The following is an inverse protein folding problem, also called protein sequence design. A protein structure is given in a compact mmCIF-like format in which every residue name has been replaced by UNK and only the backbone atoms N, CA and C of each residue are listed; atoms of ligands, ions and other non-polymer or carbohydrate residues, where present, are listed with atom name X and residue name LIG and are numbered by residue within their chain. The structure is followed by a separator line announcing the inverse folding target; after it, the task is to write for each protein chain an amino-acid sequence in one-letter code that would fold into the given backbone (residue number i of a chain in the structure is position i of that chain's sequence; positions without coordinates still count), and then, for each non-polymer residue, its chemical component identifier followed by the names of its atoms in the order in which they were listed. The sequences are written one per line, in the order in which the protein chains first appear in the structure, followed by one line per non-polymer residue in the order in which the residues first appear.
data_IF_625689157293
#
_entry.id   IF_625689157293
#
_cell.length_a   1.000
_cell.length_b   1.000
_cell.length_c   1.000
_cell.angle_alpha   90.00
_cell.angle_beta   90.00
_cell.angle_gamma   90.00
#
_symmetry.space_group_name_H-M   'P 1'
#
loop_
_entity.id
_entity.type
_entity.pdbx_description
1 polymer ?
#
# COMPACT_ATOMS: atom_id res chain seq x y z
N UNK A 1 -28.02 -13.42 -16.40
CA UNK A 1 -26.83 -13.29 -16.05
C UNK A 1 -26.02 -12.99 -14.42
N UNK A 2 -25.00 -14.08 -14.44
CA UNK A 2 -24.25 -14.36 -13.05
C UNK A 2 -23.93 -13.44 -12.24
N UNK A 3 -23.90 -13.53 -11.11
CA UNK A 3 -23.40 -11.98 -10.35
C UNK A 3 -21.86 -11.57 -10.54
N UNK A 4 -21.02 -12.60 -11.34
CA UNK A 4 -19.77 -11.96 -11.34
C UNK A 4 -20.24 -11.24 -12.99
N UNK A 5 -21.32 -11.89 -13.94
CA UNK A 5 -21.09 -10.86 -14.75
C UNK A 5 -21.68 -9.11 -14.96
N UNK A 6 -22.45 -9.04 -13.81
CA UNK A 6 -23.14 -8.27 -13.13
C UNK A 6 -21.96 -7.50 -12.85
N UNK A 7 -21.46 -7.64 -11.88
CA UNK A 7 -20.11 -6.88 -11.14
C UNK A 7 -18.92 -6.36 -12.52
N UNK A 8 -18.91 -7.36 -13.37
CA UNK A 8 -17.65 -7.44 -14.35
C UNK A 8 -18.04 -6.18 -15.45
N UNK A 9 -19.43 -6.07 -15.68
CA UNK A 9 -20.29 -4.79 -16.59
C UNK A 9 -19.56 -3.56 -15.83
N UNK A 10 -19.87 -3.56 -14.16
CA UNK A 10 -20.23 -2.36 -13.69
C UNK A 10 -18.47 -1.86 -13.49
N UNK A 11 -17.51 -3.11 -13.25
CA UNK A 11 -16.12 -2.79 -13.47
C UNK A 11 -15.91 -2.37 -14.75
N UNK A 12 -16.42 -2.66 -16.19
CA UNK A 12 -16.12 -2.08 -16.96
C UNK A 12 -16.37 -0.72 -17.38
N UNK A 13 -17.60 -0.50 -16.85
CA UNK A 13 -17.80 1.02 -17.07
C UNK A 13 -17.04 2.35 -16.43
N UNK A 14 -16.97 1.53 -15.27
CA UNK A 14 -15.78 2.41 -14.17
C UNK A 14 -14.32 2.32 -14.86
N UNK A 15 -13.98 1.02 -15.95
CA UNK A 15 -12.98 0.84 -16.45
C UNK A 15 -12.69 1.96 -17.71
N UNK A 16 -14.19 2.13 -17.65
CA UNK A 16 -14.10 2.78 -19.95
C UNK A 16 -14.12 4.34 -19.54
N UNK A 17 -14.43 5.21 -18.15
CA UNK A 17 -14.77 6.45 -17.75
C UNK A 17 -13.14 6.81 -17.42
N UNK A 18 -12.24 5.71 -16.20
CA UNK A 18 -11.08 6.01 -16.32
C UNK A 18 -9.97 5.91 -17.04
N UNK A 19 -9.74 5.37 -18.34
CA UNK A 19 -9.22 4.39 -18.73
C UNK A 19 -9.36 4.54 -20.56
N UNK A 20 -10.30 5.59 -20.99
CA UNK A 20 -10.98 6.17 -22.50
C UNK A 20 -9.63 5.66 -23.81
N UNK A 21 -8.41 5.76 -23.03
CA UNK A 21 -7.50 5.47 -24.07
C UNK A 21 -7.31 3.73 -24.28
N UNK A 22 -7.31 3.45 -23.07
CA UNK A 22 -7.18 2.14 -23.42
C UNK A 22 -7.73 0.76 -24.14
N UNK A 23 -7.71 0.49 -25.20
CA UNK A 23 -8.33 -0.88 -25.69
C UNK A 23 -9.66 -1.37 -25.26
N UNK A 24 -10.76 -1.31 -25.63
CA UNK A 24 -12.21 -1.95 -24.97
C UNK A 24 -11.59 -2.97 -24.56
N UNK A 25 -11.18 -4.11 -25.50
CA UNK A 25 -11.08 -5.49 -25.24
C UNK A 25 -10.17 -5.76 -24.24
N UNK A 26 -8.84 -4.62 -23.56
CA UNK A 26 -8.46 -5.30 -22.15
C UNK A 26 -9.17 -4.72 -20.99
N UNK A 27 -9.72 -3.63 -21.36
CA UNK A 27 -10.80 -2.94 -20.32
C UNK A 27 -11.58 -4.16 -20.05
N UNK A 28 -12.36 -5.02 -21.11
CA UNK A 28 -13.15 -5.54 -20.70
C UNK A 28 -12.60 -7.07 -19.78
N UNK A 29 -11.28 -7.37 -20.31
CA UNK A 29 -10.33 -8.58 -20.08
C UNK A 29 -10.46 -8.19 -18.45
N UNK A 30 -9.72 -7.24 -18.11
CA UNK A 30 -9.32 -6.76 -16.89
C UNK A 30 -10.86 -6.35 -16.13
N UNK A 31 -11.79 -6.34 -16.51
CA UNK A 31 -13.04 -5.88 -15.53
C UNK A 31 -13.12 -7.68 -15.31
N UNK A 32 -13.54 -8.48 -16.34
CA UNK A 32 -13.90 -9.62 -16.01
C UNK A 32 -13.12 -10.73 -14.95
N UNK A 33 -11.59 -10.31 -14.96
CA UNK A 33 -11.04 -11.10 -14.11
C UNK A 33 -10.82 -10.30 -12.80
N UNK A 34 -11.29 -8.95 -12.68
CA UNK A 34 -11.35 -8.39 -11.62
C UNK A 34 -12.87 -8.71 -10.27
N UNK A 35 -13.68 -8.98 -11.52
CA UNK A 35 -14.88 -8.83 -10.72
C UNK A 35 -14.83 -10.59 -10.20
N UNK A 36 -14.13 -11.88 -11.73
CA UNK A 36 -14.17 -12.98 -10.92
C UNK A 36 -13.20 -13.54 -9.71
N UNK A 37 -12.22 -12.32 -9.50
CA UNK A 37 -10.91 -12.45 -8.44
C UNK A 37 -11.95 -11.94 -7.25
N UNK A 38 -12.43 -10.98 -7.00
CA UNK A 38 -13.59 -10.56 -6.06
C UNK A 38 -14.40 -11.84 -5.52
N UNK A 39 -14.91 -12.59 -6.57
CA UNK A 39 -15.90 -13.34 -5.92
C UNK A 39 -15.17 -15.34 -5.72
N UNK A 40 -13.84 -15.21 -5.86
CA UNK A 40 -12.87 -16.32 -5.84
C UNK A 40 -12.73 -16.32 -4.59
N UNK A 41 -11.88 -14.99 -4.51
CA UNK A 41 -10.90 -14.91 -3.55
C UNK A 41 -9.51 -15.98 -3.63
N UNK A 42 -9.10 -15.85 -4.74
CA UNK A 42 -8.32 -16.67 -5.03
C UNK A 42 -7.19 -16.53 -6.21
N UNK A 43 -5.74 -16.08 -5.97
CA UNK A 43 -4.51 -15.65 -6.98
C UNK A 43 -4.42 -17.16 -7.36
N UNK A 44 -5.04 -18.08 -7.45
CA UNK A 44 -4.48 -19.38 -7.89
C UNK A 44 -5.41 -19.06 -9.67
N UNK A 45 -4.63 -19.24 -10.52
CA UNK A 45 -5.02 -18.95 -12.16
C UNK A 45 -5.93 -20.47 -12.53
N UNK A 46 -6.02 -21.75 -11.89
CA UNK A 46 -6.98 -22.24 -11.72
C UNK A 46 -8.39 -22.06 -11.13
N UNK A 47 -8.24 -21.50 -10.24
CA UNK A 47 -9.84 -21.33 -9.19
C UNK A 47 -10.18 -20.07 -10.33
N UNK A 48 -9.49 -19.46 -9.91
CA UNK A 48 -10.19 -17.64 -11.43
C UNK A 48 -10.58 -18.53 -12.72
N UNK A 49 -9.75 -19.09 -13.13
CA UNK A 49 -10.17 -19.97 -14.46
C UNK A 49 -11.40 -21.20 -14.24
N UNK A 50 -11.68 -21.98 -13.45
CA UNK A 50 -13.28 -22.41 -13.25
C UNK A 50 -14.31 -21.61 -12.70
N UNK A 51 -14.53 -20.35 -11.87
CA UNK A 51 -15.48 -19.44 -12.49
C UNK A 51 -15.27 -18.62 -13.03
N UNK A 52 -14.57 -18.59 -13.72
CA UNK A 52 -14.55 -17.29 -15.00
C UNK A 52 -15.80 -17.34 -15.63
N UNK A 53 -16.92 -17.02 -16.15
CA UNK A 53 -18.07 -16.46 -16.97
C UNK A 53 -17.59 -16.56 -18.38
N UNK A 54 -17.24 -17.23 -19.08
CA UNK A 54 -16.93 -18.04 -20.21
C UNK A 54 -17.61 -18.62 -21.23
N UNK A 55 -17.58 -18.54 -22.24
CA UNK A 55 -18.61 -19.62 -23.66
C UNK A 55 -17.70 -20.28 -23.66
N UNK A 56 -16.28 -20.51 -23.51
CA UNK A 56 -15.09 -21.45 -23.71
C UNK A 56 -15.74 -22.45 -22.63
N UNK A 57 -16.23 -23.77 -22.71
CA UNK A 57 -16.57 -25.06 -22.06
C UNK A 57 -15.25 -25.09 -21.55
N UNK A 58 -14.12 -25.52 -22.06
CA UNK A 58 -12.65 -26.39 -21.44
C UNK A 58 -12.06 -25.72 -20.61
N UNK A 59 -12.23 -25.85 -19.44
CA UNK A 59 -11.03 -25.43 -18.03
C UNK A 59 -9.77 -25.12 -18.68
N UNK A 60 -9.29 -25.93 -19.17
CA UNK A 60 -7.64 -25.19 -19.58
C UNK A 60 -7.63 -23.89 -21.36
N UNK A 61 -8.61 -23.90 -22.11
CA UNK A 61 -9.15 -22.99 -22.10
C UNK A 61 -9.56 -21.30 -21.39
N UNK A 62 -9.92 -21.28 -20.78
CA UNK A 62 -10.14 -20.44 -19.71
C UNK A 62 -8.48 -20.19 -18.77
N UNK A 63 -7.94 -21.44 -18.54
CA UNK A 63 -6.35 -20.89 -17.96
C UNK A 63 -5.94 -20.03 -19.25
N UNK A 64 -5.21 -20.54 -20.07
CA UNK A 64 -4.41 -20.39 -20.98
C UNK A 64 -5.26 -19.05 -21.60
N UNK A 65 -6.17 -18.31 -22.03
CA UNK A 65 -6.59 -17.03 -21.70
C UNK A 65 -6.34 -16.16 -20.51
N UNK A 66 -6.18 -16.76 -19.21
CA UNK A 66 -5.27 -15.98 -18.57
C UNK A 66 -4.35 -15.77 -18.27
N UNK A 67 -3.84 -16.44 -18.98
CA UNK A 67 -2.40 -16.57 -18.86
C UNK A 67 -1.75 -15.58 -20.17
N UNK A 68 -2.56 -15.74 -21.25
CA UNK A 68 -2.55 -14.67 -22.30
C UNK A 68 -2.60 -13.78 -21.78
N UNK A 69 -3.92 -13.05 -21.05
CA UNK A 69 -4.09 -11.66 -20.45
C UNK A 69 -2.78 -11.30 -19.27
N UNK A 70 -2.44 -12.25 -18.89
CA UNK A 70 -1.28 -11.53 -18.01
C UNK A 70 0.27 -11.54 -19.00
N UNK A 71 0.48 -12.10 -19.34
CA UNK A 71 1.76 -12.13 -20.52
C UNK A 71 1.86 -11.11 -21.53
N UNK A 72 0.64 -9.66 -21.47
CA UNK A 72 -0.05 -9.12 -22.15
C UNK A 72 0.54 -7.50 -21.68
N UNK A 73 1.89 -7.10 -22.14
CA UNK A 73 2.99 -6.16 -21.99
C UNK A 73 2.14 -4.34 -22.23
N UNK A 74 1.01 -4.43 -22.41
CA UNK A 74 0.03 -3.00 -23.08
C UNK A 74 -0.70 -3.27 -22.14
N UNK A 75 -1.22 -3.88 -21.08
CA UNK A 75 -1.65 -3.57 -19.95
C UNK A 75 -0.18 -3.32 -18.87
N UNK A 76 -0.07 -2.13 -18.91
CA UNK A 76 0.73 -0.85 -18.01
C UNK A 76 0.29 -1.15 -16.34
N UNK A 77 0.68 -1.67 -15.39
CA UNK A 77 0.11 -1.45 -13.91
C UNK A 77 0.29 -0.26 -13.48
N UNK A 78 1.17 1.11 -13.70
CA UNK A 78 1.24 2.31 -13.41
C UNK A 78 0.06 3.00 -13.95
N UNK A 79 -0.21 2.75 -15.45
CA UNK A 79 -1.17 3.41 -16.05
C UNK A 79 -2.48 3.30 -15.60
N UNK A 80 -2.63 2.01 -15.27
CA UNK A 80 -4.02 1.81 -15.51
C UNK A 80 -4.47 2.13 -13.82
N UNK A 81 -3.71 1.85 -12.90
CA UNK A 81 -4.03 2.49 -11.53
C UNK A 81 -3.88 3.86 -11.41
N UNK A 82 -3.04 4.31 -11.89
CA UNK A 82 -3.16 6.13 -12.37
C UNK A 82 -4.10 6.65 -11.46
N UNK A 83 -5.46 6.58 -12.59
CA UNK A 83 -6.57 7.16 -12.09
C UNK A 83 -7.40 6.74 -10.69
N UNK A 84 -7.26 5.76 -9.80
CA UNK A 84 -7.84 5.28 -8.97
C UNK A 84 -6.76 6.20 -7.77
N UNK A 85 -5.25 6.10 -8.30
CA UNK A 85 -4.01 6.50 -7.49
C UNK A 85 -4.61 8.21 -7.08
N UNK A 86 -4.74 8.70 -8.22
CA UNK A 86 -5.02 10.08 -8.14
C UNK A 86 -6.38 10.86 -7.67
N UNK A 87 -7.10 9.96 -8.23
CA UNK A 87 -8.99 9.83 -6.88
C UNK A 87 -8.97 10.46 -5.46
N UNK A 88 -8.02 9.23 -5.02
CA UNK A 88 -7.94 8.91 -3.75
C UNK A 88 -6.94 9.86 -2.89
N UNK A 89 -5.90 10.20 -3.44
CA UNK A 89 -4.95 11.38 -3.55
C UNK A 89 -5.51 12.69 -3.47
N UNK A 90 -6.43 13.24 -4.14
CA UNK A 90 -6.91 14.32 -4.57
C UNK A 90 -7.92 14.46 -3.29
N UNK A 91 -9.03 13.56 -2.78
CA UNK A 91 -9.92 13.23 -2.27
C UNK A 91 -9.40 13.55 -0.65
N UNK A 92 -8.01 12.74 -0.03
CA UNK A 92 -7.58 13.17 1.10
C UNK A 92 -7.09 14.60 1.28
N UNK A 93 -6.40 15.28 0.32
CA UNK A 93 -5.92 16.56 -0.06
C UNK A 93 -6.82 17.52 0.04
N UNK A 94 -8.15 17.36 -0.18
CA UNK A 94 -9.19 18.01 -0.44
C UNK A 94 -9.80 18.52 1.26
N UNK A 95 -9.56 17.54 1.62
CA UNK A 95 -10.00 17.20 2.98
C UNK A 95 -9.31 17.73 4.00
N UNK A 96 -8.52 17.84 4.01
CA UNK A 96 -7.32 18.95 4.60
C UNK A 96 -6.56 17.69 5.36
N UNK A 97 -6.50 16.33 4.82
CA UNK A 97 -5.72 15.31 5.60
C UNK A 97 -4.42 15.02 5.12
N UNK A 98 -3.41 14.99 6.24
CA UNK A 98 -1.95 14.18 5.61
C UNK A 98 -1.96 13.42 4.96
N UNK A 99 -1.92 12.90 3.99
CA UNK A 99 -1.00 12.34 3.07
C UNK A 99 0.04 11.83 3.64
N UNK A 100 -0.55 10.32 3.41
CA UNK A 100 0.40 9.25 4.44
C UNK A 100 0.70 8.34 3.16
N UNK A 101 2.08 8.11 2.77
CA UNK A 101 2.56 7.04 1.97
C UNK A 101 3.15 6.30 2.79
N UNK A 102 2.93 4.88 2.40
CA UNK A 102 4.02 3.55 3.07
C UNK A 102 4.39 3.50 2.30
N UNK A 103 5.66 2.75 2.71
CA UNK A 103 6.50 1.81 1.77
C UNK A 103 7.00 0.68 2.40
N UNK A 104 6.82 -0.56 1.61
CA UNK A 104 7.22 -1.59 2.66
C UNK A 104 7.14 -2.83 1.48
N UNK A 105 7.95 -3.65 1.04
CA UNK A 105 8.37 -4.90 0.87
C UNK A 105 7.92 -6.60 1.09
N UNK A 106 7.28 -7.19 0.12
CA UNK A 106 6.93 -8.25 0.86
C UNK A 106 7.41 -9.76 -0.44
N UNK A 107 7.51 -10.61 0.38
CA UNK A 107 8.06 -11.96 -0.34
C UNK A 107 6.62 -12.60 -0.97
N UNK A 108 6.94 -12.71 -2.61
CA UNK A 108 5.55 -13.50 -2.72
C UNK A 108 5.83 -15.19 -3.41
N UNK A 109 6.58 -15.32 -3.80
CA UNK A 109 7.73 -16.77 -3.16
C UNK A 109 9.44 -16.96 -3.47
N UNK A 110 10.41 -17.59 -3.78
CA UNK A 110 11.36 -18.30 -3.47
C UNK A 110 12.11 -17.42 -4.24
N UNK A 111 11.29 -16.97 -5.59
CA UNK A 111 12.06 -16.07 -6.76
C UNK A 111 11.53 -14.82 -6.75
N UNK A 112 10.63 -14.08 -6.03
CA UNK A 112 10.43 -12.99 -6.01
C UNK A 112 9.78 -12.20 -4.81
N UNK A 113 10.50 -11.14 -4.88
CA UNK A 113 10.31 -9.57 -3.59
C UNK A 113 9.06 -8.52 -4.76
N UNK A 114 8.35 -7.95 -3.94
CA UNK A 114 7.61 -6.97 -4.39
C UNK A 114 7.78 -5.67 -3.51
N UNK A 115 8.16 -4.44 -3.81
CA UNK A 115 8.35 -3.44 -3.04
C UNK A 115 6.81 -2.78 -3.68
N UNK A 116 6.21 -2.11 -2.90
CA UNK A 116 4.73 -1.23 -2.90
C UNK A 116 5.27 -0.13 -2.09
N UNK A 117 4.71 0.82 -2.98
CA UNK A 117 4.11 2.00 -2.38
C UNK A 117 2.46 2.47 -2.10
N UNK A 118 2.10 2.53 -1.20
CA UNK A 118 1.08 2.50 -0.78
C UNK A 118 0.39 3.59 -0.33
N UNK A 119 -1.14 4.36 -0.10
CA UNK A 119 -1.48 5.57 0.52
C UNK A 119 -2.34 4.84 1.90
N UNK A 120 -2.37 5.41 2.79
CA UNK A 120 -2.96 5.16 4.30
C UNK A 120 -4.47 5.95 4.05
N UNK A 121 -5.57 4.64 4.54
CA UNK A 121 -6.93 5.08 4.18
C UNK A 121 -7.72 4.28 5.64
N UNK A 122 -7.72 5.30 6.44
CA UNK A 122 -7.93 4.52 7.91
C UNK A 122 -7.12 3.87 8.47
N UNK A 123 -7.71 2.76 8.63
CA UNK A 123 -6.75 1.19 9.56
C UNK A 123 -5.87 0.66 8.31
N UNK A 124 -6.27 0.82 6.90
CA UNK A 124 -6.32 0.29 5.54
C UNK A 124 -5.11 1.33 4.86
N UNK A 125 -4.16 0.41 4.16
CA UNK A 125 -4.09 0.60 2.79
C UNK A 125 -4.14 0.70 1.90
N UNK A 126 -3.99 1.26 0.11
CA UNK A 126 -4.53 1.13 -1.22
C UNK A 126 -3.36 0.97 -1.79
N UNK A 127 -2.87 0.19 -2.82
CA UNK A 127 -1.43 0.48 -3.80
C UNK A 127 -1.51 1.64 -4.77
N UNK A 128 -0.51 1.57 -4.47
CA UNK A 128 -0.43 2.41 -5.47
C UNK A 128 0.23 2.80 -6.44
N UNK A 129 1.70 2.50 -6.96
CA UNK A 129 2.83 1.64 -7.17
C UNK A 129 3.47 0.61 -6.77
N UNK A 130 3.77 -0.08 -7.25
CA UNK A 130 4.88 -1.49 -7.14
C UNK A 130 5.95 -1.86 -8.14
N UNK A 131 6.54 -2.43 -7.77
CA UNK A 131 7.82 -3.30 -8.63
C UNK A 131 8.30 -4.46 -8.20
N UNK A 132 7.80 -5.50 -9.07
CA UNK A 132 8.42 -7.19 -8.93
C UNK A 132 9.52 -7.54 -9.17
N UNK A 133 10.66 -7.60 -7.79
CA UNK A 133 11.97 -8.04 -8.41
C UNK A 133 11.72 -9.83 -7.96
N UNK A 134 12.89 -10.13 -9.38
CA UNK A 134 13.31 -11.78 -9.38
C UNK A 134 14.55 -11.44 -8.45
N UNK A 135 14.60 -11.78 -6.80
CA UNK A 135 15.25 -11.83 -5.98
C UNK A 135 15.14 -12.39 -4.91
N UNK A 136 15.85 -13.35 -3.87
CA UNK A 136 15.54 -13.53 -2.90
C UNK A 136 15.77 -12.79 -1.51
N UNK A 137 16.61 -11.66 -1.33
CA UNK A 137 16.95 -10.83 -0.59
C UNK A 137 16.03 -9.45 -0.81
N UNK A 138 16.68 -8.71 -0.19
CA UNK A 138 16.10 -7.29 -0.13
C UNK A 138 15.78 -6.61 -1.39
N UNK A 139 15.16 -5.43 -1.59
CA UNK A 139 14.66 -4.91 -3.09
C UNK A 139 15.64 -4.06 -2.83
N UNK A 140 16.59 -3.64 -3.93
CA UNK A 140 17.69 -2.37 -3.91
C UNK A 140 16.56 -0.76 -4.37
N UNK A 141 17.41 0.35 -3.29
CA UNK A 141 17.11 1.50 -4.02
C UNK A 141 16.16 1.84 -5.37
N UNK A 142 17.36 1.70 -6.42
CA UNK A 142 16.47 1.98 -7.64
C UNK A 142 15.42 1.24 -7.82
N UNK A 143 14.62 0.21 -7.54
CA UNK A 143 13.44 0.08 -7.66
C UNK A 143 12.50 0.30 -6.69
N UNK A 144 12.87 1.05 -5.56
CA UNK A 144 11.80 1.74 -4.06
C UNK A 144 12.13 3.04 -4.88
N UNK A 145 12.85 3.52 -5.88
CA UNK A 145 12.85 5.09 -5.98
C UNK A 145 11.74 5.04 -7.44
N UNK A 146 11.83 3.62 -8.23
CA UNK A 146 11.22 3.78 -9.14
C UNK A 146 10.04 3.54 -8.79
N UNK A 147 9.09 3.07 -7.67
CA UNK A 147 7.84 2.46 -7.44
C UNK A 147 7.72 4.10 -6.64
N UNK A 148 8.68 5.00 -5.70
CA UNK A 148 7.77 6.55 -4.85
C UNK A 148 7.65 7.44 -6.54
N UNK A 149 8.72 7.30 -7.48
CA UNK A 149 8.23 8.29 -8.16
C UNK A 149 6.98 7.90 -9.19
N UNK A 150 6.56 6.68 -9.52
CA UNK A 150 5.72 6.53 -10.18
C UNK A 150 4.43 7.28 -9.25
N UNK A 151 4.76 6.76 -7.74
CA UNK A 151 3.60 7.21 -6.99
C UNK A 151 4.00 8.77 -6.80
N UNK A 152 4.89 9.54 -6.56
CA UNK A 152 4.79 11.04 -6.66
C UNK A 152 3.76 11.82 -7.92
N UNK A 153 4.00 11.09 -8.68
CA UNK A 153 3.54 11.74 -10.13
C UNK A 153 1.74 11.67 -10.24
N UNK A 154 1.56 11.00 -8.88
CA UNK A 154 0.12 10.78 -8.65
C UNK A 154 -0.88 11.86 -8.07
N UNK A 155 0.40 12.88 -6.72
CA UNK A 155 -0.04 13.58 -5.71
C UNK A 155 -0.43 14.67 -6.49
N UNK A 156 -1.61 15.68 -6.31
CA UNK A 156 -2.06 16.52 -6.04
C UNK A 156 -0.69 17.76 -6.52
N UNK A 157 -0.97 18.68 -7.21
CA UNK A 157 0.20 20.28 -6.76
C UNK A 157 0.00 20.69 -5.70
N UNK A 158 1.22 20.54 -5.01
CA UNK A 158 1.37 21.60 -3.18
C UNK A 158 1.47 20.30 -2.58
N UNK A 159 0.46 19.15 -2.82
CA UNK A 159 0.42 18.07 -1.70
C UNK A 159 2.06 17.25 -1.28
N UNK A 160 2.38 17.92 -0.33
CA UNK A 160 3.69 17.25 0.58
C UNK A 160 3.77 16.36 1.96
N UNK A 161 3.34 14.83 1.42
CA UNK A 161 3.13 13.78 1.73
C UNK A 161 3.91 13.36 3.03
N UNK A 162 3.61 13.03 3.74
CA UNK A 162 4.53 11.62 4.75
C UNK A 162 4.85 10.38 4.23
N UNK A 163 6.15 10.08 4.84
CA UNK A 163 6.61 9.02 3.81
C UNK A 163 6.89 8.10 4.87
N UNK A 164 5.94 6.74 5.18
CA UNK A 164 6.30 5.48 6.40
C UNK A 164 7.35 4.75 5.92
N UNK A 165 8.16 4.15 6.82
CA UNK A 165 8.73 2.79 6.09
C UNK A 165 9.28 2.09 7.37
N UNK A 166 9.97 0.78 7.08
CA UNK A 166 10.04 0.22 8.21
C UNK A 166 11.47 0.55 8.58
N UNK A 167 12.78 -0.67 9.02
CA UNK A 167 13.91 -0.22 9.31
C UNK A 167 14.40 -0.80 8.04
N UNK A 168 14.19 -1.08 7.30
CA UNK A 168 14.91 -1.64 6.25
C UNK A 168 15.03 -0.45 5.04
N UNK A 169 13.94 0.60 5.66
CA UNK A 169 14.06 1.48 4.85
C UNK A 169 14.65 3.12 5.53
N UNK A 170 14.96 2.93 6.20
CA UNK A 170 15.73 3.82 7.10
C UNK A 170 17.30 4.31 6.54
N UNK A 171 16.84 4.27 5.46
CA UNK A 171 18.58 4.53 4.81
C UNK A 171 19.11 5.72 4.38
N UNK A 172 19.90 6.39 4.38
CA UNK A 172 20.56 7.37 3.91
C UNK A 172 19.65 8.11 2.67
N UNK A 173 19.90 7.12 1.57
CA UNK A 173 19.69 7.32 0.10
C UNK A 173 17.99 7.96 0.17
N UNK A 174 17.00 6.78 1.11
CA UNK A 174 15.93 7.07 0.93
C UNK A 174 15.16 8.60 1.90
N UNK A 175 16.22 8.85 2.92
CA UNK A 175 16.06 10.29 3.45
C UNK A 175 16.72 11.37 2.47
N UNK A 176 17.32 11.18 2.16
CA UNK A 176 18.23 12.02 0.70
C UNK A 176 17.16 12.69 0.04
N UNK A 177 16.23 11.39 -1.09
CA UNK A 177 15.58 11.44 -2.14
C UNK A 177 13.95 12.18 -1.10
N UNK A 178 13.82 11.81 -0.18
CA UNK A 178 12.56 12.41 0.18
C UNK A 178 13.23 14.18 0.13
N UNK A 179 13.97 14.36 1.14
CA UNK A 179 14.47 15.56 1.14
C UNK A 179 14.41 16.30 -0.21
N UNK A 180 14.68 15.81 -1.26
CA UNK A 180 14.99 16.48 -2.14
C UNK A 180 13.52 16.66 -3.08
N UNK A 181 12.39 15.90 -2.88
CA UNK A 181 11.40 15.97 -3.46
C UNK A 181 10.32 16.93 -2.74
N UNK A 182 10.80 17.60 -0.91
CA UNK A 182 10.20 17.92 -0.29
C UNK A 182 9.16 17.48 0.83
N UNK A 183 9.22 15.98 0.60
CA UNK A 183 8.47 14.95 1.33
C UNK A 183 9.18 15.25 3.17
N UNK A 184 7.80 15.09 3.54
CA UNK A 184 8.07 14.43 5.17
C UNK A 184 8.53 13.44 5.29
N UNK A 185 9.23 12.68 6.30
CA UNK A 185 9.53 11.21 6.38
C UNK A 185 9.47 10.72 7.90
N UNK A 186 9.30 9.62 7.90
CA UNK A 186 8.86 8.87 9.10
C UNK A 186 9.17 7.54 9.13
N UNK A 187 10.79 7.18 8.98
CA UNK A 187 11.10 6.14 8.49
C UNK A 187 12.55 5.28 9.80
N UNK A 188 12.03 3.85 10.21
CA UNK A 188 12.47 3.37 11.35
C UNK A 188 13.52 3.19 10.91
N UNK A 189 15.05 3.96 12.07
CA UNK A 189 16.49 3.19 11.85
C UNK A 189 17.10 2.10 12.68
N UNK A 190 17.52 1.81 12.52
CA UNK A 190 18.79 0.54 13.22
C UNK A 190 19.22 1.24 13.99
N UNK A 191 19.25 0.47 15.20
CA UNK A 191 20.03 1.19 16.00
C UNK A 191 21.54 0.89 16.08
N UNK A 192 22.27 0.25 15.29
CA UNK A 192 23.39 0.21 14.61
C UNK A 192 24.13 1.72 14.20
N UNK A 193 23.01 1.83 13.56
CA UNK A 193 23.38 3.39 12.48
C UNK A 193 24.37 4.31 13.27
N UNK A 194 25.47 4.97 12.67
CA UNK A 194 26.56 6.05 12.97
C UNK A 194 26.04 7.23 12.98
N UNK A 195 25.92 8.22 14.42
CA UNK A 195 25.44 9.61 14.45
C UNK A 195 26.68 9.96 14.54
N UNK A 196 26.95 11.43 13.59
CA UNK A 196 28.18 11.90 14.22
C UNK A 196 27.46 13.69 14.78
N UNK A 197 28.61 13.56 15.39
CA UNK A 197 28.63 14.97 16.62
C UNK A 197 30.27 15.61 16.41
N UNK A 198 30.16 16.44 17.23
CA UNK A 198 31.20 17.66 17.29
C UNK A 198 32.44 16.60 17.98
N UNK A 199 32.07 15.49 18.82
CA UNK A 199 32.82 14.99 19.37
C UNK A 199 33.70 13.89 18.76
N UNK A 200 32.59 13.35 17.71
CA UNK A 200 33.09 11.90 16.63
C UNK A 200 31.95 11.28 16.47
N UNK A 201 32.35 10.22 15.94
CA UNK A 201 30.97 8.98 16.27
C UNK A 201 30.21 8.45 17.23
N UNK A 202 29.10 8.15 16.85
CA UNK A 202 28.71 6.98 17.61
C UNK A 202 27.44 6.10 17.29
N UNK A 203 26.67 5.34 18.17
CA UNK A 203 25.66 4.55 17.19
C UNK A 203 24.66 5.20 18.19
N UNK A 204 23.56 5.32 17.52
CA UNK A 204 21.77 5.67 17.65
C UNK A 204 21.74 5.10 19.18
N UNK A 205 22.36 3.33 18.89
CA UNK A 205 21.54 2.76 20.42
C UNK A 205 22.83 3.34 21.68
N UNK A 206 23.81 3.88 21.32
CA UNK A 206 24.48 4.61 22.31
C UNK A 206 24.22 5.85 22.85
N UNK A 207 23.77 6.56 21.95
CA UNK A 207 22.60 7.89 22.39
C UNK A 207 21.67 7.73 23.54
N UNK A 208 21.17 6.55 22.42
CA UNK A 208 19.73 5.91 23.50
C UNK A 208 19.87 5.57 24.71
N UNK A 209 21.12 4.62 25.03
CA UNK A 209 21.11 4.34 26.91
C UNK A 209 22.14 5.75 27.38
N UNK A 210 22.29 6.73 26.79
CA UNK A 210 23.24 7.97 27.54
C UNK A 210 21.68 8.68 27.89
N UNK A 211 20.11 8.20 27.18
CA UNK A 211 18.98 9.10 27.79
C UNK A 211 18.79 9.85 27.03
N UNK A 212 19.49 10.33 25.23
CA UNK A 212 19.30 10.92 24.41
C UNK A 212 17.70 10.48 23.34
N UNK A 213 16.88 10.55 24.03
CA UNK A 213 15.64 10.26 23.11
C UNK A 213 15.32 11.16 21.67
N UNK A 214 15.64 12.51 22.10
CA UNK A 214 15.57 13.33 20.80
C UNK A 214 16.86 14.29 20.15
N UNK A 215 17.16 13.62 19.25
CA UNK A 215 18.41 14.13 18.48
C UNK A 215 17.78 15.32 17.18
N UNK A 216 18.36 16.04 17.51
CA UNK A 216 17.91 17.41 16.36
C UNK A 216 19.15 18.05 15.36
N UNK A 217 18.37 17.78 13.97
CA UNK A 217 19.31 17.87 12.95
C UNK A 217 20.95 17.25 12.87
N UNK A 218 20.73 15.68 13.35
CA UNK A 218 22.15 15.12 13.46
C UNK A 218 22.48 14.23 11.73
N UNK A 219 23.85 14.50 11.78
CA UNK A 219 24.58 13.57 10.65
C UNK A 219 24.51 12.44 11.00
N UNK A 220 23.74 11.41 10.17
CA UNK A 220 23.74 10.09 10.02
C UNK A 220 24.04 9.14 8.92
N UNK A 221 25.16 8.54 9.24
CA UNK A 221 26.27 7.49 8.45
C UNK A 221 27.26 8.46 7.71
N UNK A 222 28.19 7.82 7.41
CA UNK A 222 29.28 8.23 6.55
C UNK A 222 28.59 8.83 5.36
N UNK A 223 27.09 8.89 4.76
CA UNK A 223 27.05 9.96 3.91
C UNK A 223 26.55 11.06 4.62
N UNK A 224 26.82 11.75 6.09
CA UNK A 224 26.52 12.46 6.61
C UNK A 224 25.14 12.75 6.22
N UNK A 225 23.73 12.28 6.21
CA UNK A 225 22.58 12.83 5.56
C UNK A 225 22.19 13.65 7.35
N UNK A 226 21.42 14.50 7.07
CA UNK A 226 20.60 15.22 7.76
C UNK A 226 19.42 14.50 8.15
N UNK A 227 19.20 15.02 9.35
CA UNK A 227 17.45 14.44 10.16
C UNK A 227 17.43 14.87 11.37
N UNK A 228 16.55 14.39 11.60
CA UNK A 228 16.13 14.61 13.15
C UNK A 228 15.49 13.11 13.54
N UNK A 229 15.86 13.00 14.97
CA UNK A 229 15.63 11.60 15.56
C UNK A 229 14.78 11.43 16.75
N UNK A 230 13.41 10.55 16.73
CA UNK A 230 12.99 10.32 18.24
C UNK A 230 12.75 8.91 18.38
N UNK A 231 13.37 8.83 19.70
CA UNK A 231 13.84 7.17 20.45
C UNK A 231 12.31 7.29 21.41
N UNK A 232 11.59 6.17 21.22
CA UNK A 232 10.24 6.07 22.46
C UNK A 232 10.68 4.28 22.52
N UNK A 233 10.25 3.83 23.79
CA UNK A 233 9.48 2.44 23.97
C UNK A 233 8.33 2.73 24.15
N UNK A 234 7.94 1.87 23.36
CA UNK A 234 6.89 1.07 23.51
C UNK A 234 6.19 -0.08 24.04
N UNK A 235 5.56 0.31 25.36
CA UNK A 235 5.13 -1.12 26.22
C UNK A 235 4.71 -2.31 25.65
N UNK A 236 5.44 -3.58 25.65
CA UNK A 236 5.40 -4.72 25.21
C UNK A 236 5.65 -5.08 23.80
N UNK A 237 6.88 -4.09 23.09
CA UNK A 237 7.83 -4.28 22.26
C UNK A 237 9.29 -4.44 22.94
N UNK A 238 10.03 -5.67 22.72
CA UNK A 238 11.21 -5.67 23.34
C UNK A 238 12.56 -5.03 22.61
N UNK A 239 12.46 -4.41 21.56
CA UNK A 239 13.13 -2.94 20.94
C UNK A 239 12.33 -1.76 20.49
N UNK A 240 13.50 -0.65 21.56
CA UNK A 240 12.73 0.88 21.14
C UNK A 240 12.55 1.07 20.16
N UNK A 241 11.67 2.28 19.23
CA UNK A 241 11.37 2.32 17.90
C UNK A 241 12.40 3.59 17.94
N UNK A 242 13.27 3.76 16.84
CA UNK A 242 14.34 4.80 16.75
C UNK A 242 13.56 5.11 14.87
N UNK A 243 13.03 6.54 15.17
CA UNK A 243 12.49 7.07 13.76
C UNK A 243 13.40 8.36 13.48
N UNK A 244 13.63 8.15 12.64
CA UNK A 244 14.20 9.54 11.39
C UNK A 244 12.50 10.46 11.26
N UNK A 245 12.78 11.75 11.52
CA UNK A 245 11.75 12.90 11.15
C UNK A 245 12.37 14.03 10.36
N UNK A 246 11.55 14.24 9.48
CA UNK A 246 11.77 15.79 8.95
C UNK A 246 11.27 16.86 9.99
N UNK A 247 10.59 16.35 10.80
CA UNK A 247 10.18 17.69 11.45
C UNK A 247 10.82 17.28 12.66
N UNK A 248 10.85 18.55 13.90
CA UNK A 248 11.42 18.15 15.34
C UNK A 248 10.89 17.26 16.08
N UNK A 249 11.81 16.39 16.63
CA UNK A 249 11.16 15.25 17.52
C UNK A 249 10.59 15.58 18.27
N UNK A 250 9.54 14.56 18.54
CA UNK A 250 8.83 14.35 19.57
C UNK A 250 7.75 13.07 19.96
N UNK A 251 7.58 12.80 21.25
CA UNK A 251 7.35 11.64 21.77
C UNK A 251 5.93 11.48 20.59
N UNK A 252 5.02 12.37 20.56
CA UNK A 252 3.48 12.07 19.44
C UNK A 252 3.94 12.11 17.91
N UNK A 253 5.11 12.75 17.12
CA UNK A 253 5.69 12.24 16.05
C UNK A 253 6.54 11.26 15.91
N UNK A 254 6.79 10.56 17.07
CA UNK A 254 7.09 8.82 16.95
C UNK A 254 6.49 8.09 16.83
N UNK A 255 5.14 8.27 18.21
CA UNK A 255 3.82 7.69 17.89
C UNK A 255 3.00 7.37 16.84
N UNK A 256 3.64 7.88 15.61
CA UNK A 256 2.60 8.47 14.51
C UNK A 256 3.13 7.33 13.71
N UNK A 257 4.11 6.88 13.92
CA UNK A 257 4.47 5.53 12.83
C UNK A 257 3.99 4.51 13.12
N UNK A 258 3.15 4.39 14.17
CA UNK A 258 2.34 2.97 14.53
C UNK A 258 1.04 3.29 13.13
N UNK A 259 0.84 4.30 12.36
CA UNK A 259 0.33 4.64 11.22
C UNK A 259 0.39 3.48 9.47
N UNK A 260 1.85 3.30 10.02
CA UNK A 260 2.46 2.34 9.43
C UNK A 260 1.59 1.15 9.26
N UNK A 261 1.21 0.43 10.59
CA UNK A 261 0.86 -0.72 10.26
C UNK A 261 -0.37 -1.13 9.19
N UNK A 262 -0.91 -0.16 8.87
CA UNK A 262 -2.17 -0.61 7.27
C UNK A 262 -1.20 -0.89 6.09
N UNK A 263 -0.59 -1.17 6.06
CA UNK A 263 0.45 -1.92 4.98
C UNK A 263 0.47 -3.40 4.78
N UNK A 264 0.27 -3.73 6.55
CA UNK A 264 0.70 -4.88 6.85
C UNK A 264 -0.71 -6.01 6.96
N UNK A 265 -2.02 -4.97 6.71
CA UNK A 265 -3.05 -5.40 6.55
C UNK A 265 -3.03 -5.69 5.31
N UNK A 266 -2.74 -4.67 4.01
CA UNK A 266 -2.98 -4.46 2.90
C UNK A 266 -1.89 -5.60 2.55
N UNK A 267 -0.61 -6.10 2.92
CA UNK A 267 -0.43 -7.33 2.53
C UNK A 267 -0.90 -8.42 2.63
N UNK A 268 -1.55 -8.56 4.05
CA UNK A 268 -2.78 -10.11 4.27
C UNK A 268 -3.67 -10.17 3.60
N UNK A 269 -3.95 -9.18 3.37
CA UNK A 269 -5.30 -9.13 2.20
C UNK A 269 -4.43 -9.77 1.08
N UNK A 270 -3.88 -9.39 0.46
CA UNK A 270 -3.18 -9.91 -0.76
C UNK A 270 -2.58 -11.43 -0.52
N UNK A 271 -2.35 -12.03 0.51
CA UNK A 271 -1.65 -13.25 0.98
C UNK A 271 -2.61 -14.41 1.73
N UNK A 272 -2.49 -14.85 3.04
CA UNK A 272 -3.40 -15.84 3.45
C UNK A 272 -4.99 -15.31 3.77
N UNK A 273 -5.28 -13.92 4.12
CA UNK A 273 -6.66 -13.57 4.46
C UNK A 273 -7.28 -13.08 3.29
N UNK A 274 -6.53 -13.19 2.36
CA UNK A 274 -7.82 -12.51 1.13
C UNK A 274 -7.75 -13.26 -0.20
N UNK A 275 -6.73 -12.93 -1.07
CA UNK A 275 -6.54 -13.77 -2.25
C UNK A 275 -5.35 -15.03 -2.76
N UNK A 276 -4.18 -15.21 -1.21
CA UNK A 276 -3.10 -16.22 -1.39
C UNK A 276 -2.31 -16.07 -2.89
N UNK A 277 -1.88 -15.09 -2.85
CA UNK A 277 -0.47 -14.51 -4.11
C UNK A 277 0.38 -15.47 -3.88
N UNK A 278 0.72 -15.50 -2.83
CA UNK A 278 2.06 -16.92 -2.54
C UNK A 278 1.51 -18.04 -3.48
N UNK A 279 0.45 -18.91 -3.31
CA UNK A 279 -0.08 -19.59 -3.93
C UNK A 279 -0.43 -19.21 -5.77
N UNK A 280 0.05 -18.36 -6.26
CA UNK A 280 -0.34 -18.10 -7.48
C UNK A 280 0.99 -18.60 -8.57
N UNK A 281 1.99 -19.52 -7.89
CA UNK A 281 2.85 -20.09 -8.63
C UNK A 281 3.18 -19.55 -9.87
N UNK A 282 3.01 -18.19 -9.91
CA UNK A 282 3.87 -17.29 -11.05
C UNK A 282 5.23 -16.78 -11.39
N UNK A 283 6.01 -17.84 -12.59
CA UNK A 283 7.33 -17.47 -12.17
C UNK A 283 7.86 -16.47 -12.56
N UNK A 284 7.27 -15.83 -13.57
CA UNK A 284 7.50 -14.39 -14.40
C UNK A 284 7.17 -12.78 -14.23
N UNK A 285 7.79 -12.22 -13.43
CA UNK A 285 8.16 -10.96 -13.00
C UNK A 285 6.76 -10.05 -13.76
N UNK A 286 6.82 -10.43 -14.86
CA UNK A 286 5.56 -9.48 -16.10
C UNK A 286 4.31 -9.62 -16.00
N UNK A 287 4.35 -10.98 -15.42
CA UNK A 287 3.09 -11.67 -15.14
C UNK A 287 2.66 -11.59 -13.61
N UNK A 288 3.65 -11.60 -12.88
CA UNK A 288 3.09 -11.20 -11.52
C UNK A 288 2.79 -10.28 -11.18
N UNK A 289 3.48 -9.07 -11.86
CA UNK A 289 3.17 -7.53 -12.19
C UNK A 289 1.49 -7.54 -12.17
N UNK A 290 0.96 -8.13 -13.29
CA UNK A 290 -0.26 -7.74 -13.62
C UNK A 290 -1.34 -8.39 -13.16
N UNK A 291 -0.83 -9.73 -12.39
CA UNK A 291 -1.68 -10.42 -11.66
C UNK A 291 -2.20 -9.42 -10.28
N UNK A 292 -1.37 -8.81 -9.59
CA UNK A 292 -0.77 -7.77 -8.27
C UNK A 292 -1.67 -6.63 -9.28
N UNK A 293 -2.15 -5.95 -10.37
CA UNK A 293 -2.62 -5.50 -10.63
C UNK A 293 -4.25 -5.51 -10.86
N UNK A 294 -4.86 -6.58 -10.99
CA UNK A 294 -5.87 -6.93 -11.17
C UNK A 294 -5.95 -7.64 -9.55
N UNK A 295 -5.66 -7.84 -8.45
CA UNK A 295 -5.97 -7.90 -6.94
C UNK A 295 -6.19 -6.67 -6.47
N UNK A 296 -4.72 -5.42 -7.07
CA UNK A 296 -4.68 -4.17 -6.27
C UNK A 296 -6.32 -3.55 -7.16
N UNK A 297 -6.85 -3.78 -7.86
CA UNK A 297 -8.51 -3.01 -8.34
C UNK A 297 -9.69 -4.11 -7.69
N UNK A 298 -9.08 -5.11 -7.32
CA UNK A 298 -10.02 -6.13 -6.62
C UNK A 298 -10.27 -5.22 -5.17
N UNK A 299 -9.08 -5.18 -4.66
CA UNK A 299 -8.92 -4.56 -3.18
C UNK A 299 -9.15 -2.99 -3.24
N UNK A 300 -9.52 -2.43 -4.07
CA UNK A 300 -9.37 -1.23 -4.42
C UNK A 300 -11.34 -0.86 -4.15
N UNK A 301 -11.83 -2.19 -4.80
CA UNK A 301 -13.71 -2.09 -5.10
C UNK A 301 -13.98 -2.52 -3.79
N UNK A 302 -13.53 -3.37 -3.36
CA UNK A 302 -13.44 -4.03 -2.10
C UNK A 302 -13.94 -2.83 -0.49
N UNK A 303 -12.61 -2.41 -0.88
CA UNK A 303 -12.46 -1.34 0.45
C UNK A 303 -13.00 0.03 -0.01
N UNK A 304 -13.35 0.17 -1.13
CA UNK A 304 -14.57 1.54 -1.43
C UNK A 304 -16.08 0.79 -1.34
N UNK A 305 -16.37 -0.10 -1.89
CA UNK A 305 -17.81 -0.78 -0.81
C UNK A 305 -17.60 -0.45 0.26
N UNK A 306 -16.97 -1.53 1.00
CA UNK A 306 -17.06 -1.55 2.56
C UNK A 306 -17.26 0.10 3.03
N UNK A 307 -16.18 0.66 2.62
CA UNK A 307 -16.68 2.23 3.38
C UNK A 307 -17.79 2.79 2.92
N UNK A 308 -18.18 2.60 1.73
CA UNK A 308 -19.66 3.22 1.43
C UNK A 308 -20.99 2.62 1.94
N UNK A 309 -20.70 1.09 2.46
CA UNK A 309 -21.80 0.52 3.18
C UNK A 309 -21.61 1.14 4.68
N UNK A 310 -20.25 1.04 5.16
CA UNK A 310 -20.30 1.59 6.68
C UNK A 310 -21.00 2.88 7.03
N UNK A 311 -21.00 3.77 5.79
CA UNK A 311 -21.90 5.23 5.66
C UNK A 311 -22.95 4.76 5.55
N UNK A 312 -23.67 4.08 4.98
CA UNK A 312 -25.22 4.38 4.25
C UNK A 312 -26.03 3.02 5.11
N UNK A 313 -24.78 1.75 5.52
CA UNK A 313 -25.69 0.83 5.92
C UNK A 313 -25.30 0.49 7.38
N UNK A 314 -24.64 1.28 8.65
CA UNK A 314 -23.69 1.13 9.48
C UNK A 314 -24.49 -0.17 10.23
N UNK A 315 -23.77 -0.70 10.56
CA UNK A 315 -23.97 -2.05 12.00
C UNK A 315 -24.26 -1.42 13.46
N UNK A 316 -25.20 -1.87 14.26
CA UNK A 316 -25.62 -1.33 14.97
C UNK A 316 -23.99 -1.52 16.14
N UNK A 317 -22.83 -1.76 16.15
CA UNK A 317 -21.47 -1.53 16.69
C UNK A 317 -21.16 -0.36 16.10
N UNK A 318 -21.09 0.07 14.68
CA UNK A 318 -20.96 1.39 13.93
C UNK A 318 -21.57 2.89 14.41
N UNK A 319 -23.05 2.12 14.76
CA UNK A 319 -23.56 3.46 15.16
C UNK A 319 -23.44 3.71 16.82
N UNK A 320 -22.94 2.57 17.28
CA UNK A 320 -22.62 2.94 18.64
C UNK A 320 -21.07 2.29 19.26
N UNK A 321 -19.91 3.35 19.20
CA UNK A 321 -19.16 2.69 19.28
C UNK A 321 -18.75 2.72 20.55
N UNK A 322 -19.37 3.24 21.97
CA UNK A 322 -18.87 3.05 23.37
C UNK A 322 -19.79 1.81 23.49
N UNK A 323 -20.19 0.91 22.41
CA UNK A 323 -20.18 -0.95 22.67
C UNK A 323 -19.14 -2.04 22.30
N UNK A 324 -18.34 -1.13 21.65
CA UNK A 324 -17.07 -2.00 21.47
C UNK A 324 -16.44 -2.03 22.64
N UNK A 325 -15.95 -3.39 22.79
CA UNK A 325 -15.60 -3.85 23.77
C UNK A 325 -14.34 -2.80 24.07
N UNK A 326 -14.00 -2.11 25.31
CA UNK A 326 -12.69 -1.70 25.86
C UNK A 326 -11.31 -2.40 25.87
N UNK A 327 -11.53 -3.76 25.66
CA UNK A 327 -10.15 -4.64 25.56
C UNK A 327 -10.22 -5.60 24.64
N UNK A 328 -10.62 -5.17 22.98
CA UNK A 328 -10.63 -5.37 22.05
C UNK A 328 -9.52 -4.62 21.29
N UNK A 329 -8.58 -4.78 21.10
CA UNK A 329 -7.54 -3.84 19.73
C UNK A 329 -8.56 -4.11 19.06
N UNK A 330 -8.26 -2.87 18.57
CA UNK A 330 -9.22 -2.20 17.19
C UNK A 330 -9.32 -2.92 16.21
N UNK A 331 -10.50 -3.44 15.69
CA UNK A 331 -10.63 -4.31 14.81
C UNK A 331 -9.59 -3.65 13.39
N UNK A 332 -8.31 -4.04 12.83
CA UNK A 332 -8.07 -3.49 11.96
C UNK A 332 -9.08 -3.16 10.63
N UNK A 333 -10.15 -3.82 10.56
CA UNK A 333 -11.57 -3.68 9.61
C UNK A 333 -12.35 -3.03 9.62
N UNK A 334 -12.25 -2.40 11.58
CA UNK A 334 -13.66 -1.21 11.20
C UNK A 334 -12.75 0.33 10.45
N UNK A 335 -13.99 1.04 10.35
CA UNK A 335 -13.48 2.52 9.98
C UNK A 335 -13.29 3.10 11.02
N UNK A 336 -12.39 4.16 11.38
CA UNK A 336 -12.56 4.76 12.57
C UNK A 336 -13.56 5.57 12.73
N UNK A 337 -13.84 5.57 13.54
CA UNK A 337 -14.96 6.27 14.39
C UNK A 337 -14.66 7.80 14.70
N UNK A 338 -13.90 8.33 14.37
CA UNK A 338 -13.36 10.01 14.25
C UNK A 338 -14.07 10.35 12.87
N UNK A 339 -14.47 11.24 13.10
CA UNK A 339 -15.76 11.79 12.01
C UNK A 339 -15.00 12.42 10.89
N UNK A 340 -13.83 12.56 10.28
CA UNK A 340 -13.37 12.49 9.03
C UNK A 340 -13.22 11.72 7.83
N UNK A 341 -13.89 10.29 8.00
CA UNK A 341 -13.59 9.58 6.73
C UNK A 341 -14.96 10.04 6.04
N UNK A 342 -14.93 11.16 4.88
CA UNK A 342 -15.99 11.78 3.91
C UNK A 342 -16.46 10.04 2.96
N UNK A 343 -17.20 9.85 3.01
CA UNK A 343 -17.66 8.97 2.05
C UNK A 343 -17.06 8.72 0.92
N UNK A 344 -16.46 7.84 0.91
CA UNK A 344 -15.79 7.43 -1.11
C UNK A 344 -17.14 7.08 -1.37
N UNK A 345 -17.63 7.72 -1.91
CA UNK A 345 -18.88 7.31 -3.44
C UNK A 345 -18.15 6.76 -4.51
N UNK A 346 -18.48 5.13 -4.58
CA UNK A 346 -18.01 4.86 -5.77
C UNK A 346 -18.98 5.54 -7.35
N UNK A 347 -18.38 6.12 -7.92
CA UNK A 347 -19.47 6.92 -9.02
C UNK A 347 -20.87 5.77 -9.45
N UNK A 348 -21.58 5.52 -8.86
CA UNK A 348 -22.93 4.73 -8.62
C UNK A 348 -23.78 6.17 -8.43
N UNK A 349 -23.97 7.11 -9.33
CA UNK A 349 -25.00 7.59 -9.53
C UNK A 349 -25.50 7.45 -11.18
N UNK A 350 -27.04 6.88 -10.89
CA UNK A 350 -27.93 6.50 -11.94
C UNK A 350 -27.36 5.68 -13.37
#
# INVERSE_FOLDING_TARGET
MSGIEQLAETVATDLEQRLPGQRKTQRDKLALLVATMLQVRSATLMDVAACLPRLAERLDSRYQWIKRFLANARVVSDAVMAPYGREVLARLSAQGQTVVLLIDQTKVSERHQVVMVAVRLGGRALPLAWRVKETQGAIGFAEQRAALEAAARLLPAGTKPVLMGDRFYGSPDLITWCSGQGWDWRLRLKQDLLVFEDGGATTLAACFRRGEHRLRDIELTEKRVRTNVAMVHEAGHPEPWIIALSQAPSVHTAFDYGLRWGIEAMFSDFKTRGFGLEDSQIRLAGRLDRLILIMALALFWAVSTGMWDAVHRPTPAEKNPAMADPGAMPDPSLPCSSGACGAFTPAFTA
#
